data_IF_543959999550
#
_entry.id   IF_543959999550
#
_cell.length_a   1.000
_cell.length_b   1.000
_cell.length_c   1.000
_cell.angle_alpha   90.00
_cell.angle_beta   90.00
_cell.angle_gamma   90.00
#
_symmetry.space_group_name_H-M   'P 1'
#
loop_
_entity.id
_entity.type
_entity.pdbx_description
1 polymer ?
#
# COMPACT_ATOMS: atom_id res chain seq x y z
N UNK A 1 6.90 8.37 45.21
CA UNK A 1 7.92 7.31 43.81
C UNK A 1 7.65 8.10 42.89
N UNK A 2 8.45 7.75 42.09
CA UNK A 2 8.54 8.62 40.78
C UNK A 2 8.52 7.41 39.97
N UNK A 3 7.45 7.43 39.06
CA UNK A 3 7.57 5.91 38.04
C UNK A 3 8.37 6.20 36.94
N UNK A 4 9.20 5.78 36.20
CA UNK A 4 9.47 6.02 35.01
C UNK A 4 9.13 4.97 34.03
N UNK A 5 8.35 5.84 32.95
CA UNK A 5 7.71 4.68 31.84
C UNK A 5 8.06 5.39 30.42
N UNK A 6 9.16 5.22 29.69
CA UNK A 6 8.87 5.12 28.37
C UNK A 6 7.89 5.38 27.51
N UNK A 7 8.17 6.21 27.12
CA UNK A 7 7.50 6.10 25.60
C UNK A 7 8.23 6.65 24.45
N UNK A 8 8.61 6.01 23.55
CA UNK A 8 9.44 7.07 22.32
C UNK A 8 7.94 8.20 21.52
N UNK A 9 7.97 9.67 22.08
CA UNK A 9 7.17 10.17 21.62
C UNK A 9 6.77 9.73 19.69
N UNK A 10 5.34 9.17 19.63
CA UNK A 10 5.66 8.94 18.37
C UNK A 10 5.27 10.21 17.60
N UNK A 11 6.16 9.47 16.09
CA UNK A 11 6.26 10.72 15.14
C UNK A 11 5.29 11.83 14.90
N UNK A 12 5.35 12.59 15.74
CA UNK A 12 4.19 14.24 14.93
C UNK A 12 4.25 14.02 13.96
N UNK A 13 3.27 13.87 13.22
CA UNK A 13 3.15 14.14 11.51
C UNK A 13 4.17 15.47 11.36
N UNK A 14 5.15 15.33 10.66
CA UNK A 14 6.16 16.67 10.97
C UNK A 14 4.76 17.44 10.05
N UNK A 15 4.65 18.23 11.04
CA UNK A 15 3.58 19.93 10.21
C UNK A 15 4.42 20.44 9.72
N UNK A 16 4.90 20.64 8.22
CA UNK A 16 5.35 21.29 6.77
C UNK A 16 4.74 22.72 7.11
N UNK A 17 5.83 23.41 8.14
CA UNK A 17 5.17 24.82 7.91
C UNK A 17 6.35 25.32 6.84
N UNK A 18 5.35 25.31 5.54
CA UNK A 18 5.72 26.57 4.21
C UNK A 18 6.95 26.63 4.16
N UNK A 19 7.94 25.47 3.75
CA UNK A 19 9.22 25.45 4.03
C UNK A 19 9.31 24.70 2.67
N UNK A 20 10.01 25.75 1.94
CA UNK A 20 10.30 24.56 0.64
C UNK A 20 11.43 23.25 0.81
N UNK A 21 11.07 22.02 0.20
CA UNK A 21 11.65 21.00 0.12
C UNK A 21 13.25 21.65 0.23
N UNK A 22 14.37 21.05 0.84
CA UNK A 22 15.42 20.99 0.96
C UNK A 22 16.74 20.34 -0.21
N UNK A 23 15.95 19.39 -0.57
CA UNK A 23 16.51 18.50 -1.72
C UNK A 23 16.61 19.39 -2.73
N UNK A 24 15.51 20.41 -2.64
CA UNK A 24 15.74 21.77 -4.81
C UNK A 24 14.90 20.45 -5.45
N UNK A 25 14.80 19.33 -5.24
CA UNK A 25 14.07 18.58 -5.95
C UNK A 25 13.04 18.88 -6.12
N UNK A 26 12.22 19.83 -7.62
CA UNK A 26 10.73 20.43 -7.28
C UNK A 26 9.51 18.94 -7.48
N UNK A 27 9.01 19.06 -6.72
CA UNK A 27 8.01 17.59 -6.71
C UNK A 27 8.51 16.33 -5.84
N UNK A 28 9.68 16.35 -5.59
CA UNK A 28 9.80 14.87 -4.80
C UNK A 28 9.43 14.41 -3.44
N UNK A 29 8.60 14.99 -3.26
CA UNK A 29 7.26 14.41 -1.97
C UNK A 29 6.32 14.42 -2.98
N UNK A 30 5.82 12.93 -3.29
CA UNK A 30 4.22 12.92 -3.64
C UNK A 30 2.85 13.54 -3.36
N UNK A 31 3.36 13.33 -1.43
CA UNK A 31 2.32 14.29 -0.70
C UNK A 31 2.04 15.59 -1.08
N UNK A 32 3.01 16.62 -1.09
CA UNK A 32 3.04 17.95 -1.28
C UNK A 32 2.78 18.43 -2.41
N UNK A 33 2.83 19.63 -2.55
CA UNK A 33 2.94 20.44 -3.74
C UNK A 33 4.25 21.27 -3.36
N UNK A 34 4.89 22.02 -4.90
CA UNK A 34 6.23 22.41 -4.71
C UNK A 34 6.59 23.63 -3.84
N UNK A 35 5.31 23.91 -2.80
CA UNK A 35 5.00 25.17 -2.55
C UNK A 35 4.97 24.42 -0.73
N UNK A 36 5.37 23.08 -0.73
CA UNK A 36 5.27 22.11 0.45
C UNK A 36 3.57 22.04 1.45
N UNK A 37 2.92 22.71 0.57
CA UNK A 37 1.56 22.21 1.17
C UNK A 37 0.89 20.88 0.25
N UNK A 38 0.20 20.12 1.68
CA UNK A 38 -0.38 19.04 1.04
C UNK A 38 -1.20 19.20 -0.39
N UNK A 39 -0.80 18.30 -1.02
CA UNK A 39 -1.29 17.75 -2.49
C UNK A 39 -2.50 17.51 -2.35
N UNK A 40 -3.75 18.35 -2.66
CA UNK A 40 -5.39 17.49 -2.60
C UNK A 40 -4.94 16.87 -3.65
N UNK A 41 -5.42 15.20 -3.17
CA UNK A 41 -5.29 14.49 -4.15
C UNK A 41 -6.20 14.79 -4.88
N UNK A 42 -6.21 14.60 -5.96
CA UNK A 42 -6.72 14.93 -7.37
C UNK A 42 -7.55 13.44 -6.91
N UNK A 43 -8.08 12.66 -6.42
CA UNK A 43 -9.04 12.00 -6.23
C UNK A 43 -9.79 12.27 -7.05
N UNK A 44 -10.11 11.97 -8.58
CA UNK A 44 -11.39 12.31 -9.86
C UNK A 44 -12.52 11.00 -9.16
N UNK A 45 -13.87 11.66 -8.99
CA UNK A 45 -15.08 10.93 -8.97
C UNK A 45 -14.39 8.91 -8.66
N UNK A 46 -14.61 8.42 -7.48
CA UNK A 46 -14.55 6.95 -7.80
C UNK A 46 -15.28 6.70 -8.89
N UNK A 47 -14.81 5.27 -9.55
CA UNK A 47 -15.57 5.35 -10.95
C UNK A 47 -16.78 4.35 -10.22
N UNK A 48 -18.18 4.88 -10.91
CA UNK A 48 -19.36 4.24 -10.44
C UNK A 48 -19.32 2.68 -10.19
N UNK A 49 -19.78 2.21 -9.48
CA UNK A 49 -19.99 0.65 -9.27
C UNK A 49 -21.22 -0.05 -10.47
N UNK A 50 -20.44 -1.00 -10.92
CA UNK A 50 -21.23 -2.11 -11.79
C UNK A 50 -22.74 -1.89 -11.36
N UNK A 51 -23.70 -2.15 -12.15
CA UNK A 51 -24.87 -1.70 -12.19
C UNK A 51 -26.02 -3.07 -11.77
N UNK A 52 -25.35 -4.01 -12.21
CA UNK A 52 -25.48 -5.83 -12.02
C UNK A 52 -24.55 -6.59 -11.64
N UNK A 53 -24.39 -7.09 -10.41
CA UNK A 53 -23.57 -7.11 -9.83
C UNK A 53 -23.06 -9.03 -10.45
N UNK A 54 -24.52 -9.36 -10.65
CA UNK A 54 -24.46 -11.05 -11.09
C UNK A 54 -24.52 -10.99 -12.21
N UNK A 55 -24.05 -10.02 -13.41
CA UNK A 55 -22.95 -10.05 -14.45
C UNK A 55 -21.51 -10.75 -14.17
N UNK A 56 -21.38 -10.22 -13.21
CA UNK A 56 -19.64 -10.36 -12.98
C UNK A 56 -19.20 -11.55 -12.61
N UNK A 57 -18.29 -12.01 -13.88
CA UNK A 57 -17.68 -13.22 -14.13
C UNK A 57 -16.66 -13.19 -12.61
N UNK A 58 -17.09 -13.63 -11.42
CA UNK A 58 -16.04 -13.53 -10.09
C UNK A 58 -15.71 -15.12 -10.26
N UNK A 59 -15.54 -16.25 -11.28
CA UNK A 59 -14.33 -16.91 -11.48
C UNK A 59 -13.22 -16.49 -11.83
N UNK A 60 -12.01 -16.54 -10.54
CA UNK A 60 -10.00 -15.92 -10.75
C UNK A 60 -10.18 -16.96 -12.73
N UNK A 61 -9.75 -15.88 -13.42
CA UNK A 61 -9.38 -16.64 -14.42
C UNK A 61 -8.09 -17.56 -14.67
N UNK A 62 -7.97 -18.95 -14.48
CA UNK A 62 -6.61 -19.92 -14.73
C UNK A 62 -6.92 -20.51 -13.32
N UNK A 63 -8.04 -20.74 -12.48
CA UNK A 63 -8.71 -22.00 -12.11
C UNK A 63 -8.97 -23.00 -12.86
N UNK A 64 -8.21 -23.62 -13.81
CA UNK A 64 -8.59 -24.57 -14.50
C UNK A 64 -9.15 -25.80 -13.20
N UNK A 65 -10.77 -26.83 -13.65
CA UNK A 65 -10.69 -27.28 -13.09
C UNK A 65 -9.50 -28.49 -12.76
N UNK A 66 -8.29 -28.04 -13.11
CA UNK A 66 -7.15 -29.67 -13.40
C UNK A 66 -7.29 -30.24 -11.67
N UNK A 67 -6.64 -31.57 -11.95
CA UNK A 67 -6.55 -32.17 -10.47
C UNK A 67 -5.51 -31.23 -9.82
N UNK A 68 -5.34 -31.02 -8.36
CA UNK A 68 -3.73 -30.71 -8.08
C UNK A 68 -2.68 -32.07 -8.86
N UNK A 69 -1.72 -31.90 -9.43
CA UNK A 69 -0.90 -32.98 -9.45
C UNK A 69 -0.28 -33.20 -8.55
N UNK A 70 0.06 -34.37 -8.08
CA UNK A 70 0.65 -35.07 -7.19
C UNK A 70 1.74 -34.68 -6.88
N UNK A 71 2.35 -34.43 -5.55
CA UNK A 71 3.42 -34.10 -5.25
C UNK A 71 4.80 -35.15 -5.46
N UNK A 72 5.41 -34.98 -5.86
CA UNK A 72 6.70 -35.84 -5.97
C UNK A 72 7.28 -36.16 -4.92
N UNK A 73 7.16 -37.44 -4.24
CA UNK A 73 7.65 -37.49 -3.13
C UNK A 73 9.13 -38.05 -2.58
N UNK A 74 10.09 -37.70 -4.01
CA UNK A 74 11.26 -37.64 -3.86
C UNK A 74 12.08 -36.41 -4.56
N UNK A 75 10.91 -35.17 -4.07
CA UNK A 75 11.09 -34.20 -4.94
C UNK A 75 10.26 -33.15 -3.74
N UNK A 76 10.72 -33.58 -2.16
CA UNK A 76 9.78 -32.54 -1.43
C UNK A 76 10.39 -30.53 -1.78
N UNK A 77 9.55 -30.02 -2.04
CA UNK A 77 10.01 -28.44 -2.80
C UNK A 77 10.53 -27.79 -0.79
N UNK A 78 11.58 -27.53 -1.15
CA UNK A 78 11.94 -26.90 -0.14
C UNK A 78 11.72 -25.37 -0.31
N UNK A 79 11.88 -24.38 1.01
CA UNK A 79 11.75 -23.30 0.83
C UNK A 79 12.89 -22.28 0.78
N UNK A 80 12.93 -21.31 -0.03
CA UNK A 80 14.03 -21.06 -0.82
C UNK A 80 14.30 -19.79 0.44
N UNK A 81 14.23 -19.59 1.29
CA UNK A 81 14.61 -19.27 2.85
C UNK A 81 15.28 -19.81 4.03
N UNK A 82 15.96 -20.63 3.28
CA UNK A 82 16.77 -21.57 4.23
C UNK A 82 17.81 -20.82 5.25
#
# INVERSE_FOLDING_TARGET
>A
MTDDATQPEGTEPASGSGKPDPTGIVGANPALDDTGNPKSAEVGEAPEPPENLEDLDLTPAGLADEPAKEEDPDNPAKPENS
#
